data_IF_665768440199
#
_entry.id   IF_665768440199
#
_cell.length_a   1.000
_cell.length_b   1.000
_cell.length_c   1.000
_cell.angle_alpha   90.00
_cell.angle_beta   90.00
_cell.angle_gamma   90.00
#
_symmetry.space_group_name_H-M   'P 1'
#
loop_
_entity.id
_entity.type
_entity.pdbx_description
1 polymer ?
#
# COMPACT_ATOMS: atom_id res chain seq x y z
N UNK A 1 3.99 -13.14 2.94
CA UNK A 1 4.58 -12.75 3.72
C UNK A 1 6.81 -12.64 3.95
N UNK A 2 6.90 -13.99 3.95
CA UNK A 2 8.19 -14.17 4.13
C UNK A 2 9.34 -14.09 2.47
N UNK A 3 8.54 -14.15 0.85
CA UNK A 3 8.71 -13.88 0.41
C UNK A 3 9.99 -12.28 0.36
N UNK A 4 8.68 -11.33 0.45
CA UNK A 4 8.93 -10.14 1.02
C UNK A 4 9.92 -9.86 1.79
N UNK A 5 10.22 -10.41 2.87
CA UNK A 5 11.01 -9.94 3.79
C UNK A 5 12.30 -10.36 3.34
N UNK A 6 12.19 -11.70 2.53
CA UNK A 6 13.58 -12.07 2.23
C UNK A 6 13.98 -11.50 1.40
N UNK A 7 13.58 -10.51 0.51
CA UNK A 7 13.95 -9.47 -0.27
C UNK A 7 14.46 -8.06 -0.35
N UNK A 8 13.58 -8.02 0.87
CA UNK A 8 13.98 -6.66 1.60
C UNK A 8 15.13 -6.99 2.39
N UNK A 9 15.30 -7.55 3.17
CA UNK A 9 16.87 -8.09 3.94
C UNK A 9 17.85 -8.58 3.28
N UNK A 10 17.95 -8.79 2.04
CA UNK A 10 18.79 -8.85 0.50
C UNK A 10 18.96 -7.37 0.19
N UNK A 11 18.10 -6.45 0.25
CA UNK A 11 18.75 -4.68 0.06
C UNK A 11 18.85 -4.36 1.27
N UNK A 12 18.78 -4.43 2.26
CA UNK A 12 18.48 -3.62 3.53
C UNK A 12 19.22 -4.59 4.47
N UNK A 13 20.23 -3.57 5.38
CA UNK A 13 20.92 -4.42 6.88
C UNK A 13 19.79 -3.90 7.84
N UNK A 14 18.76 -4.86 8.47
CA UNK A 14 18.02 -4.40 9.51
C UNK A 14 18.47 -4.71 11.00
N UNK A 15 18.53 -3.82 11.69
CA UNK A 15 18.95 -3.98 13.04
C UNK A 15 18.05 -4.60 13.66
N UNK A 16 16.82 -5.18 13.74
CA UNK A 16 15.68 -5.11 14.07
C UNK A 16 14.54 -5.82 13.22
N UNK A 17 13.81 -7.21 13.84
CA UNK A 17 12.97 -7.57 13.17
C UNK A 17 12.12 -7.46 12.08
N UNK A 18 12.08 -7.08 10.78
CA UNK A 18 11.18 -6.43 10.08
C UNK A 18 9.76 -7.56 9.42
N UNK A 19 10.28 -8.66 9.57
CA UNK A 19 9.06 -9.89 9.62
C UNK A 19 8.10 -9.55 10.89
N UNK A 20 8.83 -9.49 11.98
CA UNK A 20 8.09 -9.39 13.19
C UNK A 20 7.08 -7.88 13.22
N UNK A 21 7.68 -7.25 12.34
CA UNK A 21 7.23 -5.69 12.70
C UNK A 21 6.08 -5.87 11.84
N UNK A 22 5.99 -6.31 10.65
CA UNK A 22 4.90 -6.38 9.48
C UNK A 22 3.65 -7.53 10.09
N UNK A 23 4.42 -8.31 10.13
CA UNK A 23 2.97 -9.42 11.20
C UNK A 23 2.68 -8.72 11.90
N UNK A 24 2.60 -7.72 13.02
CA UNK A 24 1.93 -7.54 14.26
C UNK A 24 1.36 -6.06 13.55
N UNK A 25 1.91 -5.17 12.75
CA UNK A 25 0.91 -4.29 11.97
C UNK A 25 -0.42 -4.66 11.27
N UNK A 26 -0.32 -6.13 10.11
CA UNK A 26 -1.08 -6.78 9.85
C UNK A 26 -1.83 -6.75 11.01
N UNK A 27 -1.94 -7.91 11.98
CA UNK A 27 -2.44 -8.42 12.95
C UNK A 27 -3.76 -7.11 13.70
N UNK A 28 -2.56 -6.58 14.27
CA UNK A 28 -3.38 -5.23 14.85
C UNK A 28 -4.13 -4.67 13.62
N UNK A 29 -4.10 -4.47 12.03
CA UNK A 29 -5.02 -3.51 11.43
C UNK A 29 -6.55 -4.75 11.04
N UNK A 30 -6.28 -6.04 11.21
CA UNK A 30 -7.11 -7.07 11.26
C UNK A 30 -7.94 -7.23 12.45
N UNK A 31 -7.42 -7.07 13.32
CA UNK A 31 -7.77 -6.91 14.72
C UNK A 31 -8.27 -6.06 15.42
N UNK A 32 -7.87 -5.12 14.95
CA UNK A 32 -7.99 -3.33 16.02
C UNK A 32 -7.54 -2.10 14.73
N UNK A 33 -8.36 -1.90 13.72
CA UNK A 33 -7.79 -0.73 13.24
C UNK A 33 -7.83 0.34 13.76
N UNK A 34 -6.51 0.82 13.78
CA UNK A 34 -5.86 2.03 14.46
C UNK A 34 -4.67 2.67 14.11
N UNK A 35 -4.16 3.92 14.83
CA UNK A 35 -2.76 4.32 14.18
C UNK A 35 -1.65 3.37 14.67
N UNK A 36 -0.06 3.77 14.01
CA UNK A 36 0.99 3.16 13.53
C UNK A 36 1.21 2.89 15.50
N UNK A 37 1.06 3.98 16.47
CA UNK A 37 1.19 4.34 18.02
C UNK A 37 0.73 2.99 18.47
N UNK A 38 -0.96 3.43 18.07
CA UNK A 38 -1.89 2.07 18.57
C UNK A 38 -1.71 0.66 18.51
N UNK A 39 -1.33 0.68 17.25
CA UNK A 39 -0.92 -1.01 16.82
C UNK A 39 0.07 -1.23 17.32
N UNK A 40 1.49 -0.93 17.88
CA UNK A 40 2.38 -1.36 18.43
C UNK A 40 1.85 -1.30 19.67
N UNK A 41 1.07 -0.40 20.15
CA UNK A 41 0.72 -1.17 21.77
C UNK A 41 -0.27 -2.19 22.09
N UNK A 42 -1.48 -2.19 20.83
CA UNK A 42 -2.07 -3.31 21.10
C UNK A 42 -0.74 -4.82 20.87
N UNK A 43 -0.13 -4.63 19.99
CA UNK A 43 0.87 -5.98 19.78
C UNK A 43 1.67 -6.10 20.75
N UNK A 44 1.81 -5.22 22.12
CA UNK A 44 2.16 -6.15 23.40
C UNK A 44 1.35 -6.42 24.08
N UNK A 45 0.32 -6.59 23.61
CA UNK A 45 -0.69 -7.63 24.30
C UNK A 45 -0.92 -9.01 23.36
N UNK A 46 -0.08 -9.18 22.47
CA UNK A 46 -0.26 -10.60 21.64
C UNK A 46 0.22 -11.40 22.46
N UNK A 47 0.37 -12.54 22.13
CA UNK A 47 1.39 -13.82 22.67
C UNK A 47 2.60 -13.70 22.40
N UNK A 48 3.18 -13.67 21.57
CA UNK A 48 4.61 -13.43 21.11
C UNK A 48 4.62 -11.78 21.21
N UNK A 49 5.35 -11.08 22.47
CA UNK A 49 5.46 -9.78 22.45
C UNK A 49 6.93 -9.18 21.52
N UNK A 50 6.17 -7.65 21.38
CA UNK A 50 7.64 -7.00 20.51
C UNK A 50 8.88 -7.58 20.97
N UNK A 51 9.94 -7.70 19.67
CA UNK A 51 11.26 -7.81 20.18
C UNK A 51 12.01 -6.31 19.97
N UNK A 52 11.24 -5.21 19.52
CA UNK A 52 11.47 -3.90 18.61
C UNK A 52 10.44 -3.04 19.39
N UNK A 53 11.05 -1.74 19.27
CA UNK A 53 11.01 -0.11 19.56
C UNK A 53 10.05 0.12 18.88
N UNK A 54 9.25 1.15 18.95
CA UNK A 54 7.83 2.11 18.37
C UNK A 54 8.87 3.13 17.53
N UNK A 55 10.50 3.58 17.57
CA UNK A 55 11.04 3.91 16.59
C UNK A 55 11.63 3.03 15.50
N UNK A 56 11.50 1.82 16.06
CA UNK A 56 11.56 0.82 14.75
C UNK A 56 10.89 0.67 13.93
N UNK A 57 9.40 0.64 14.74
CA UNK A 57 8.10 0.17 13.75
C UNK A 57 8.38 1.69 12.96
N UNK A 58 8.40 2.84 12.61
CA UNK A 58 9.11 3.92 12.42
C UNK A 58 9.75 3.51 11.02
N UNK A 59 10.86 3.37 10.98
CA UNK A 59 12.29 2.70 10.49
C UNK A 59 11.54 1.75 9.59
N UNK A 60 10.93 0.86 10.32
CA UNK A 60 10.62 -0.16 9.34
C UNK A 60 9.51 0.48 8.23
N UNK A 61 8.40 1.42 8.45
CA UNK A 61 7.16 1.80 7.86
C UNK A 61 8.28 2.70 6.05
N UNK A 62 9.06 3.36 6.91
CA UNK A 62 9.89 4.42 5.81
C UNK A 62 10.52 3.30 4.74
N UNK A 63 10.85 2.38 4.96
CA UNK A 63 11.04 0.90 3.95
C UNK A 63 10.56 0.65 3.58
N UNK A 64 9.24 0.30 3.69
CA UNK A 64 8.02 -0.33 3.27
C UNK A 64 7.49 0.98 2.81
N UNK A 65 7.61 1.65 2.58
CA UNK A 65 7.36 3.38 1.38
C UNK A 65 8.06 3.09 0.38
N UNK A 66 9.36 2.95 0.59
CA UNK A 66 9.94 3.31 -0.45
C UNK A 66 10.29 1.92 -1.38
N UNK A 67 9.79 0.62 -0.78
CA UNK A 67 9.96 -0.48 -1.19
C UNK A 67 8.18 -0.89 -1.74
N UNK A 68 7.39 -0.23 -1.64
CA UNK A 68 6.07 -0.44 -2.14
C UNK A 68 5.94 -1.12 -3.03
N UNK A 69 6.62 -0.64 -4.31
CA UNK A 69 6.24 -1.22 -5.77
C UNK A 69 6.50 -2.70 -6.06
N UNK A 70 7.83 -3.28 -5.31
CA UNK A 70 8.18 -4.42 -5.01
C UNK A 70 7.13 -4.74 -3.97
N UNK A 71 7.16 -4.94 -3.23
CA UNK A 71 5.74 -5.38 -2.25
C UNK A 71 4.79 -5.89 -2.43
N UNK A 72 4.07 -4.73 -3.42
CA UNK A 72 2.72 -5.36 -4.50
C UNK A 72 3.12 -6.32 -5.57
N UNK A 73 3.78 -6.36 -6.14
CA UNK A 73 4.33 -7.09 -7.27
C UNK A 73 4.54 -8.36 -7.03
N UNK A 74 5.32 -8.39 -5.23
CA UNK A 74 5.54 -9.91 -4.68
C UNK A 74 4.03 -10.19 -4.18
N UNK A 75 2.92 -9.72 -3.42
CA UNK A 75 1.89 -9.50 -3.10
C UNK A 75 0.76 -10.34 -3.69
N UNK A 76 0.86 -9.50 -5.13
CA UNK A 76 0.45 -10.59 -6.57
C UNK A 76 0.59 -11.24 -7.06
N UNK A 77 2.08 -12.08 -7.10
CA UNK A 77 3.04 -12.78 -7.85
C UNK A 77 2.39 -14.21 -6.89
N UNK A 78 2.58 -13.65 -5.23
CA UNK A 78 2.26 -14.82 -4.47
C UNK A 78 0.54 -14.96 -4.38
N UNK A 79 -0.35 -14.04 -4.73
CA UNK A 79 -1.96 -14.13 -4.51
C UNK A 79 -2.53 -15.50 -5.48
N UNK A 80 -1.44 -15.58 -6.82
CA UNK A 80 -1.80 -17.02 -7.75
C UNK A 80 -1.84 -18.39 -6.76
N UNK A 81 -0.82 -18.43 -5.35
CA UNK A 81 -1.11 -19.92 -4.92
C UNK A 81 -1.87 -19.92 -4.33
N UNK A 82 -2.71 -18.87 -4.06
CA UNK A 82 -3.95 -18.99 -3.14
C UNK A 82 -5.19 -19.54 -4.14
N UNK A 83 -5.23 -19.32 -5.64
CA UNK A 83 -6.18 -19.38 -6.44
C UNK A 83 -5.76 -18.60 -7.86
N UNK A 84 -6.85 -19.20 -8.68
CA UNK A 84 -6.71 -18.35 -10.14
C UNK A 84 -6.63 -16.88 -9.85
N UNK A 85 -6.65 -15.87 -10.35
CA UNK A 85 -6.89 -14.61 -10.37
C UNK A 85 -7.40 -14.27 -11.40
N UNK A 86 -8.37 -13.40 -11.44
CA UNK A 86 -9.21 -12.84 -12.51
C UNK A 86 -8.87 -11.83 -12.85
N UNK A 87 -7.44 -11.78 -13.82
CA UNK A 87 -6.88 -10.49 -13.73
C UNK A 87 -6.48 -10.30 -15.61
N UNK A 88 -7.28 -10.68 -16.40
CA UNK A 88 -7.95 -10.72 -17.71
C UNK A 88 -8.72 -8.68 -17.83
N UNK A 89 -9.22 -8.89 -17.25
CA UNK A 89 -9.90 -7.49 -16.64
C UNK A 89 -9.86 -6.75 -15.67
N UNK A 90 -9.30 -5.80 -15.66
CA UNK A 90 -8.85 -5.37 -14.29
C UNK A 90 -9.83 -3.90 -14.86
N UNK A 91 -10.59 -3.71 -12.92
CA UNK A 91 -10.73 -2.08 -12.97
C UNK A 91 -10.27 -1.04 -11.91
N UNK A 92 -10.12 -0.11 -12.60
CA UNK A 92 -9.41 1.35 -12.38
C UNK A 92 -10.44 2.33 -11.56
N UNK A 93 -10.35 2.52 -10.46
CA UNK A 93 -11.03 3.26 -10.03
C UNK A 93 -9.79 4.38 -8.78
N UNK A 94 -10.05 6.03 -8.43
CA UNK A 94 -9.10 6.69 -7.68
C UNK A 94 -10.07 7.01 -6.28
N UNK A 95 -9.26 7.18 -5.69
CA UNK A 95 -10.11 7.74 -4.61
C UNK A 95 -9.24 8.55 -4.44
N UNK A 96 -9.52 9.11 -3.28
CA UNK A 96 -9.07 10.23 -2.24
C UNK A 96 -8.74 10.10 -0.96
N UNK A 97 -8.35 10.43 -0.25
CA UNK A 97 -7.83 10.91 1.11
C UNK A 97 -7.10 12.23 1.81
N UNK A 98 -8.20 12.40 2.52
CA UNK A 98 -7.86 13.97 3.01
C UNK A 98 -7.63 13.54 4.71
N UNK A 99 -6.25 15.05 4.73
CA UNK A 99 -5.75 15.39 6.12
C UNK A 99 -6.15 15.98 7.02
N UNK A 100 -6.38 15.93 8.10
CA UNK A 100 -6.85 17.12 8.95
C UNK A 100 -5.46 18.44 9.73
N UNK A 101 -5.19 18.95 8.31
CA UNK A 101 -4.33 20.12 7.86
C UNK A 101 -4.71 21.09 7.32
N UNK A 102 -4.16 22.26 8.18
CA UNK A 102 -4.62 23.94 7.33
C UNK A 102 -3.13 23.94 6.36
N UNK A 103 -2.14 23.19 6.09
CA UNK A 103 -1.14 23.73 5.08
C UNK A 103 -0.77 22.97 4.15
N UNK A 104 -0.68 22.73 2.80
CA UNK A 104 -0.35 21.55 1.89
C UNK A 104 1.42 21.10 2.84
N UNK A 105 1.13 19.75 2.79
CA UNK A 105 2.60 19.25 3.20
C UNK A 105 2.87 18.07 1.85
N UNK A 106 4.31 18.10 1.12
CA UNK A 106 4.76 16.98 -0.10
C UNK A 106 3.06 16.57 -0.86
N UNK A 107 3.16 15.61 -1.00
CA UNK A 107 1.97 14.86 -1.93
C UNK A 107 0.80 15.32 -1.56
N UNK A 108 0.44 16.34 -0.37
CA UNK A 108 -0.82 16.59 0.44
C UNK A 108 -1.20 18.07 -0.54
N UNK A 109 -1.89 17.76 -1.03
CA UNK A 109 -2.17 19.07 -1.95
C UNK A 109 -3.21 19.43 -2.02
N UNK A 110 -4.16 20.64 -2.00
CA UNK A 110 -5.38 21.04 -2.18
C UNK A 110 -5.73 20.66 -3.65
N UNK A 111 -6.86 19.60 -4.03
CA UNK A 111 -7.67 19.36 -4.99
C UNK A 111 -9.16 18.92 -5.16
N UNK A 112 -9.88 18.30 -5.67
CA UNK A 112 -11.28 17.93 -6.01
C UNK A 112 -11.11 16.90 -5.36
N UNK A 113 -11.51 16.99 -3.92
CA UNK A 113 -12.40 16.56 -3.21
C UNK A 113 -13.25 15.43 -3.75
N UNK A 114 -13.38 14.07 -3.71
CA UNK A 114 -15.00 13.77 -4.04
C UNK A 114 -15.83 14.32 -2.68
N UNK A 115 -15.22 13.98 -1.47
CA UNK A 115 -16.38 14.46 -0.01
C UNK A 115 -16.50 15.79 0.18
N UNK A 116 -16.11 16.84 -0.71
CA UNK A 116 -16.10 17.90 -0.53
C UNK A 116 -15.33 18.53 0.50
N UNK A 117 -14.09 18.31 1.04
CA UNK A 117 -13.70 18.40 2.25
C UNK A 117 -12.53 19.43 1.70
N UNK A 118 -12.44 20.76 2.51
CA UNK A 118 -12.01 21.49 2.25
C UNK A 118 -10.48 21.57 2.60
N UNK A 119 -9.97 20.40 2.75
CA UNK A 119 -8.41 19.98 3.39
C UNK A 119 -8.23 19.49 2.23
N UNK A 120 -6.46 19.62 2.68
CA UNK A 120 -5.44 18.88 1.38
C UNK A 120 -5.85 16.93 1.55
N UNK A 121 -5.72 17.00 0.07
CA UNK A 121 -5.74 15.44 -0.11
C UNK A 121 -4.57 14.80 -0.57
N UNK A 122 -4.49 13.43 -0.55
CA UNK A 122 -3.73 12.13 -1.66
C UNK A 122 -4.72 11.65 -2.46
N UNK A 123 -4.22 11.60 -3.87
CA UNK A 123 -5.36 10.43 -4.33
C UNK A 123 -4.12 9.24 -4.59
N UNK A 124 -5.16 8.04 -5.08
CA UNK A 124 -4.68 6.73 -5.29
C UNK A 124 -5.58 5.80 -5.83
N UNK A 125 -4.54 6.26 -7.38
CA UNK A 125 -5.52 5.00 -8.26
C UNK A 125 -4.80 3.86 -7.88
N UNK A 126 -6.23 2.95 -8.03
CA UNK A 126 -5.83 1.54 -7.63
C UNK A 126 -6.70 0.51 -8.88
N UNK A 127 -5.37 -0.46 -9.18
CA UNK A 127 -6.13 -1.44 -9.81
C UNK A 127 -6.68 -2.71 -9.04
N UNK A 128 -8.25 -3.19 -9.71
CA UNK A 128 -8.54 -4.55 -9.06
C UNK A 128 -8.78 -5.37 -10.34
N UNK A 129 -8.90 -6.55 -9.76
CA UNK A 129 -9.12 -8.17 -11.15
C UNK A 129 -10.93 -7.49 -11.21
N UNK A 130 -10.95 -8.99 -11.91
CA UNK A 130 -12.70 -8.91 -11.80
C UNK A 130 -13.18 -9.98 -10.91
N UNK A 131 -12.60 -10.05 -9.64
CA UNK A 131 -13.23 -10.63 -8.23
C UNK A 131 -13.42 -9.63 -7.26
N UNK A 132 -13.10 -8.23 -7.84
CA UNK A 132 -13.01 -7.05 -6.89
C UNK A 132 -11.87 -7.38 -5.93
N UNK A 133 -10.30 -8.35 -5.92
CA UNK A 133 -9.42 -7.81 -5.01
C UNK A 133 -8.35 -7.31 -5.40
N UNK A 134 -7.67 -6.01 -5.10
CA UNK A 134 -6.75 -5.34 -5.15
C UNK A 134 -5.32 -6.08 -6.04
N UNK A 135 -4.86 -5.48 -6.62
CA UNK A 135 -3.90 -5.47 -7.50
C UNK A 135 -2.38 -5.17 -7.34
N UNK A 136 -2.96 -3.40 -7.53
CA UNK A 136 -1.73 -2.63 -7.58
C UNK A 136 -2.91 -0.96 -7.34
N UNK A 137 -2.11 -0.26 -7.08
CA UNK A 137 -2.22 0.95 -6.59
C UNK A 137 -0.82 1.99 -6.49
N UNK A 138 -1.07 2.86 -6.74
CA UNK A 138 -0.06 4.07 -6.60
C UNK A 138 -0.63 5.62 -5.42
N UNK A 139 -0.26 5.94 -5.35
CA UNK A 139 -0.15 7.63 -4.96
C UNK A 139 0.02 8.53 -5.72
N UNK A 140 -0.78 9.94 -5.72
CA UNK A 140 -0.47 10.93 -6.43
C UNK A 140 -0.65 12.11 -5.59
N UNK A 141 -0.29 13.19 -5.85
CA UNK A 141 -0.69 14.81 -5.56
C UNK A 141 -1.79 15.04 -5.43
N UNK A 142 -2.46 15.77 -4.55
CA UNK A 142 -4.07 15.81 -4.23
C UNK A 142 -4.47 16.60 -5.50
N UNK A 143 -3.76 17.72 -6.23
CA UNK A 143 -3.71 18.38 -7.42
C UNK A 143 -3.81 18.00 -8.63
N UNK A 144 -3.29 16.47 -8.65
CA UNK A 144 -2.60 15.84 -9.92
C UNK A 144 -4.46 15.38 -10.76
N UNK A 145 -4.44 15.45 -12.13
CA UNK A 145 -5.54 14.92 -13.00
C UNK A 145 -4.78 13.44 -12.97
N UNK A 146 -6.78 12.44 -12.33
CA UNK A 146 -7.15 11.40 -12.20
C UNK A 146 -6.53 10.54 -13.46
N UNK A 147 -6.74 11.60 -14.57
CA UNK A 147 -6.86 10.59 -15.98
C UNK A 147 -5.21 10.59 -16.07
N UNK A 148 -4.82 11.12 -15.99
CA UNK A 148 -2.87 10.94 -15.51
C UNK A 148 -2.28 10.17 -14.87
N UNK A 149 -2.86 9.52 -13.93
CA UNK A 149 -2.53 8.34 -13.15
C UNK A 149 -2.57 7.11 -13.12
N UNK A 150 -3.56 6.89 -14.61
CA UNK A 150 -3.92 5.56 -15.44
C UNK A 150 -2.30 4.86 -15.48
N UNK A 151 -1.70 5.87 -16.89
CA UNK A 151 -0.55 5.45 -17.24
C UNK A 151 0.63 4.84 -16.83
N UNK A 152 0.67 5.78 -15.47
CA UNK A 152 1.99 4.78 -14.98
C UNK A 152 1.71 4.26 -14.11
N UNK A 153 0.41 3.58 -13.60
CA UNK A 153 -0.04 2.43 -13.19
C UNK A 153 0.19 0.87 -13.91
N UNK A 154 -0.48 1.53 -15.04
CA UNK A 154 -0.63 0.29 -15.87
C UNK A 154 0.78 0.08 -16.64
N UNK A 155 1.66 0.82 -16.85
CA UNK A 155 3.09 0.67 -16.95
C UNK A 155 3.66 -0.68 -15.93
N UNK A 156 3.79 0.10 -14.73
CA UNK A 156 4.07 -0.91 -13.54
C UNK A 156 3.50 -2.05 -13.59
N UNK A 157 2.24 -2.28 -13.72
CA UNK A 157 1.25 -3.73 -13.93
C UNK A 157 1.64 -4.48 -15.12
N UNK A 158 1.99 -4.00 -16.11
CA UNK A 158 2.95 -4.73 -17.18
C UNK A 158 4.34 -5.13 -17.02
N UNK A 159 5.18 -3.96 -16.61
CA UNK A 159 6.50 -4.50 -16.26
C UNK A 159 6.71 -5.40 -14.79
N UNK A 160 6.53 -4.68 -13.87
CA UNK A 160 6.67 -4.92 -12.76
C UNK A 160 6.36 -6.34 -12.00
N UNK A 161 4.36 -6.46 -12.05
CA UNK A 161 3.95 -7.50 -12.27
C UNK A 161 4.06 -8.74 -13.32
N UNK A 162 4.07 -9.06 -14.29
CA UNK A 162 4.66 -9.42 -15.30
C UNK A 162 3.01 -9.77 -15.90
N UNK A 163 2.41 -9.10 -16.06
CA UNK A 163 0.62 -9.35 -16.39
C UNK A 163 0.62 -8.94 -17.67
N UNK A 164 0.30 -10.41 -18.68
CA UNK A 164 0.99 -10.30 -19.67
C UNK A 164 0.16 -9.25 -20.74
N UNK A 165 -0.97 -9.49 -20.74
CA UNK A 165 -1.96 -8.72 -21.54
C UNK A 165 -3.51 -8.71 -20.38
N UNK A 166 -4.11 -7.76 -20.46
CA UNK A 166 -5.51 -7.09 -19.72
C UNK A 166 -6.08 -5.70 -20.38
N UNK A 167 -7.66 -6.15 -20.17
CA UNK A 167 -8.45 -4.66 -20.44
C UNK A 167 -8.45 -4.35 -19.48
N UNK A 168 -8.46 -3.16 -19.36
CA UNK A 168 -9.09 -2.01 -17.91
C UNK A 168 -10.53 -1.55 -18.41
N UNK A 169 -11.30 -1.15 -17.47
CA UNK A 169 -12.50 -0.60 -17.39
C UNK A 169 -12.20 0.77 -16.34
N UNK A 170 -12.33 2.02 -16.53
CA UNK A 170 -12.81 3.22 -16.13
C UNK A 170 -13.92 3.68 -16.20
N UNK A 171 -14.16 4.37 -15.27
CA UNK A 171 -15.49 5.79 -15.43
C UNK A 171 -14.70 7.16 -16.36
#
# INVERSE_FOLDING_TARGET
MNKVCRKLKQKYKFKYDINAILSDLIYARILEPCSKRSSYKAASEFLEKPSYGLHDVYRALDVLGAECDLIQAEVYKNSHYLGKRNDRILYYDCSNYYFEIEQEDGTKKYGKSKEHRPNPIIQMGMFMDGDGIPLAFSLFPGNANEQTSLKPLEKKVLGDFECQKFIYCSD
#
